data_IF_202954598898
#
_entry.id   IF_202954598898
#
_cell.length_a   1.000
_cell.length_b   1.000
_cell.length_c   1.000
_cell.angle_alpha   90.00
_cell.angle_beta   90.00
_cell.angle_gamma   90.00
#
_symmetry.space_group_name_H-M   'P 1'
#
loop_
_entity.id
_entity.type
_entity.pdbx_description
1 polymer ?
#
# COMPACT_ATOMS: atom_id res chain seq x y z
N UNK A 1 34.29 3.32 -2.37
CA UNK A 1 33.85 4.49 -2.65
C UNK A 1 33.68 6.00 -2.01
N UNK A 2 33.39 5.55 -0.18
CA UNK A 2 33.82 6.76 0.30
C UNK A 2 35.21 6.64 0.74
N UNK A 3 36.19 5.38 0.58
CA UNK A 3 37.83 5.60 0.61
C UNK A 3 38.37 6.29 0.22
N UNK A 4 37.78 6.46 -1.30
CA UNK A 4 38.78 7.43 -2.32
C UNK A 4 38.37 8.43 -2.21
N UNK A 5 37.85 9.34 -1.09
CA UNK A 5 37.75 11.00 -0.97
C UNK A 5 38.81 10.89 0.09
N UNK A 6 38.23 9.81 1.29
CA UNK A 6 38.93 9.81 2.21
C UNK A 6 40.59 10.23 2.20
N UNK A 7 41.13 9.02 0.87
CA UNK A 7 42.41 9.11 0.73
C UNK A 7 42.78 10.31 0.11
N UNK A 8 42.13 10.94 -0.68
CA UNK A 8 42.65 12.36 -1.06
C UNK A 8 42.32 13.13 -0.79
N UNK A 9 42.11 13.74 0.35
CA UNK A 9 41.57 14.27 1.59
C UNK A 9 42.71 14.29 2.18
N UNK A 10 43.35 13.12 2.77
CA UNK A 10 44.58 12.71 3.53
C UNK A 10 45.58 13.20 2.60
N UNK A 11 46.01 12.57 1.49
CA UNK A 11 46.86 12.71 0.16
C UNK A 11 46.93 14.83 0.73
N UNK A 12 46.05 15.07 0.46
CA UNK A 12 46.22 16.53 -0.17
C UNK A 12 46.72 17.22 1.57
N UNK A 13 46.45 16.54 2.66
CA UNK A 13 46.53 17.41 3.64
C UNK A 13 48.11 16.61 3.45
N UNK A 14 48.43 15.96 3.57
CA UNK A 14 50.40 15.45 3.51
C UNK A 14 50.57 16.19 2.37
N UNK A 15 50.14 16.74 1.87
CA UNK A 15 51.26 17.84 0.79
C UNK A 15 51.03 18.45 1.23
N UNK A 16 49.94 19.62 1.70
CA UNK A 16 49.92 20.84 1.96
C UNK A 16 50.69 21.02 3.39
N UNK A 17 50.88 20.14 4.46
CA UNK A 17 51.93 19.91 5.14
C UNK A 17 53.51 20.04 4.81
N UNK A 18 53.55 19.41 3.74
CA UNK A 18 54.81 19.72 2.78
C UNK A 18 55.24 20.60 2.30
N UNK A 19 54.30 21.68 1.70
CA UNK A 19 54.44 22.62 1.17
C UNK A 19 55.04 23.67 2.14
N UNK A 20 54.35 23.86 3.49
CA UNK A 20 54.50 24.58 4.84
C UNK A 20 55.69 23.98 5.05
N UNK A 21 56.97 23.23 5.00
CA UNK A 21 57.90 22.90 5.50
C UNK A 21 59.34 23.29 4.06
N UNK A 22 58.84 23.55 2.78
CA UNK A 22 59.77 24.00 1.74
C UNK A 22 59.54 25.31 1.73
N UNK A 23 61.02 26.11 2.01
CA UNK A 23 61.10 27.21 1.90
C UNK A 23 62.05 28.04 0.26
N UNK A 24 62.14 26.54 -0.66
CA UNK A 24 62.46 26.96 -2.50
C UNK A 24 61.07 27.07 -3.02
N UNK A 25 60.91 28.14 -3.59
CA UNK A 25 59.71 28.61 -4.25
C UNK A 25 59.36 27.16 -6.00
N UNK A 26 60.65 26.46 -6.26
CA UNK A 26 60.57 25.58 -7.05
C UNK A 26 60.49 24.38 -7.04
N UNK A 27 60.48 24.17 -5.32
CA UNK A 27 60.04 22.64 -5.25
C UNK A 27 58.52 22.67 -4.44
N UNK A 28 57.97 24.17 -4.85
CA UNK A 28 56.44 24.37 -4.04
C UNK A 28 55.75 23.96 -5.45
N UNK A 29 56.01 24.43 -6.25
CA UNK A 29 55.41 24.30 -7.80
C UNK A 29 54.22 22.72 -8.41
N UNK A 30 55.70 21.37 -8.23
CA UNK A 30 54.90 20.59 -7.91
C UNK A 30 53.84 20.02 -6.86
N UNK A 31 53.81 20.28 -5.67
CA UNK A 31 53.32 19.96 -4.17
C UNK A 31 51.69 20.66 -4.82
N UNK A 32 51.65 22.34 -5.46
CA UNK A 32 50.52 22.30 -5.62
C UNK A 32 49.91 21.94 -6.77
N UNK A 33 50.37 21.47 -7.58
CA UNK A 33 49.97 20.61 -8.99
C UNK A 33 49.45 19.85 -8.44
N UNK A 34 50.21 18.68 -7.48
CA UNK A 34 49.48 17.46 -7.12
C UNK A 34 48.30 17.77 -5.75
N UNK A 35 48.47 19.09 -5.35
CA UNK A 35 46.94 19.35 -4.63
C UNK A 35 45.89 19.27 -4.93
N UNK A 36 45.99 19.99 -6.00
CA UNK A 36 45.05 20.51 -7.49
C UNK A 36 44.27 19.22 -7.75
N UNK A 37 45.09 18.12 -8.00
CA UNK A 37 44.86 16.87 -9.11
C UNK A 37 44.21 15.84 -7.52
N UNK A 38 44.37 15.87 -6.57
CA UNK A 38 43.89 15.38 -5.17
C UNK A 38 42.45 15.83 -4.64
N UNK A 39 42.65 17.40 -5.08
CA UNK A 39 41.14 18.19 -4.91
C UNK A 39 40.35 18.03 -6.12
N UNK A 40 40.46 17.58 -7.39
CA UNK A 40 39.94 17.66 -8.22
C UNK A 40 39.37 16.41 -8.34
N UNK A 41 40.02 15.14 -7.98
CA UNK A 41 39.62 13.68 -7.65
C UNK A 41 38.51 13.51 -6.49
N UNK A 42 39.02 14.63 -5.35
CA UNK A 42 37.44 14.64 -4.59
C UNK A 42 36.31 15.21 -5.04
N UNK A 43 36.21 16.26 -6.08
CA UNK A 43 35.05 16.71 -6.21
C UNK A 43 34.64 15.67 -7.32
N UNK A 44 35.11 15.21 -8.18
CA UNK A 44 34.44 14.29 -9.11
C UNK A 44 33.80 13.19 -7.99
N UNK A 45 35.00 12.80 -7.65
CA UNK A 45 34.20 11.39 -6.45
C UNK A 45 32.68 11.56 -5.28
N UNK A 46 33.16 13.44 -4.95
CA UNK A 46 31.67 14.07 -4.38
C UNK A 46 30.80 13.99 -5.25
N UNK A 47 30.81 14.09 -6.71
CA UNK A 47 29.48 14.63 -7.50
C UNK A 47 29.19 13.26 -8.11
N UNK A 48 30.13 12.48 -8.25
CA UNK A 48 29.78 10.84 -8.61
C UNK A 48 28.43 10.24 -7.14
N UNK A 49 29.04 10.63 -5.83
CA UNK A 49 27.70 9.98 -4.68
C UNK A 49 26.79 10.83 -4.89
N UNK A 50 26.35 12.28 -4.99
CA UNK A 50 25.40 13.30 -5.21
C UNK A 50 24.55 12.55 -6.13
N UNK A 51 24.94 12.09 -7.47
CA UNK A 51 24.12 11.24 -8.58
C UNK A 51 23.63 9.96 -8.06
N UNK A 52 24.51 9.23 -7.23
CA UNK A 52 23.73 7.87 -6.64
C UNK A 52 22.91 8.30 -5.75
N UNK A 53 23.16 8.86 -4.15
CA UNK A 53 22.41 9.45 -3.46
C UNK A 53 20.62 9.81 -4.18
N UNK A 54 21.19 10.60 -5.30
CA UNK A 54 19.77 11.49 -5.75
C UNK A 54 18.94 10.41 -6.69
N UNK A 55 19.92 9.15 -7.20
CA UNK A 55 19.18 8.34 -8.37
C UNK A 55 18.46 7.14 -6.89
N UNK A 56 19.15 7.09 -6.30
CA UNK A 56 18.80 6.26 -4.96
C UNK A 56 17.12 7.06 -4.10
N UNK A 57 17.06 8.19 -3.91
CA UNK A 57 16.29 8.96 -3.56
C UNK A 57 15.13 9.14 -4.25
N UNK A 58 15.50 8.93 -5.93
CA UNK A 58 14.11 9.01 -6.64
C UNK A 58 13.76 7.62 -6.81
N UNK A 59 14.63 6.21 -6.73
CA UNK A 59 13.98 4.78 -6.43
C UNK A 59 12.99 4.69 -5.07
N UNK A 60 13.46 4.96 -4.22
CA UNK A 60 12.89 5.35 -2.96
C UNK A 60 11.52 5.78 -3.24
N UNK A 61 11.10 7.40 -3.45
CA UNK A 61 9.99 7.80 -3.73
C UNK A 61 8.70 6.67 -4.93
N UNK A 62 9.38 6.19 -5.85
CA UNK A 62 9.01 5.25 -6.71
C UNK A 62 8.53 4.24 -6.48
N UNK A 63 9.32 3.47 -5.33
CA UNK A 63 8.86 2.16 -4.93
C UNK A 63 7.85 2.67 -3.44
N UNK A 64 7.92 4.12 -2.54
CA UNK A 64 7.38 4.05 -1.72
C UNK A 64 5.69 4.70 -1.86
N UNK A 65 5.81 4.85 -3.55
CA UNK A 65 4.82 5.33 -4.42
C UNK A 65 3.72 3.86 -4.47
N UNK A 66 4.64 3.13 -5.32
CA UNK A 66 3.56 1.89 -5.48
C UNK A 66 3.36 1.02 -4.00
N UNK A 67 4.39 1.09 -3.28
CA UNK A 67 3.82 0.46 -2.13
C UNK A 67 2.74 0.80 -1.42
N UNK A 68 2.40 1.85 -1.28
CA UNK A 68 1.28 2.77 -1.08
C UNK A 68 0.32 2.67 -1.94
N UNK A 69 0.20 2.53 -2.88
CA UNK A 69 -0.72 1.95 -3.69
C UNK A 69 -1.25 0.73 -3.82
N UNK A 70 -0.20 -0.21 -3.52
CA UNK A 70 -0.80 -1.81 -3.30
C UNK A 70 -1.19 -2.09 -2.10
N UNK A 71 -0.92 -1.02 -1.12
CA UNK A 71 -1.87 -0.97 0.33
C UNK A 71 -3.23 -0.48 0.08
N UNK A 72 -2.99 0.54 -0.54
CA UNK A 72 -4.53 1.04 -0.70
C UNK A 72 -5.65 -0.22 -1.35
N UNK A 73 -5.06 -1.06 -2.29
CA UNK A 73 -5.29 -2.16 -3.45
C UNK A 73 -6.28 -3.06 -2.51
N UNK A 74 -5.13 -3.69 -1.79
CA UNK A 74 -5.55 -4.23 -0.42
C UNK A 74 -6.59 -4.08 0.72
N UNK A 75 -6.43 -2.53 0.95
CA UNK A 75 -7.51 -2.43 1.62
C UNK A 75 -8.76 -2.17 0.92
N UNK A 76 -9.03 -2.01 -0.03
CA UNK A 76 -9.85 -1.97 -1.02
C UNK A 76 -10.80 -3.48 -1.22
N UNK A 77 -9.73 -4.37 -1.46
CA UNK A 77 -10.50 -6.07 -1.23
C UNK A 77 -10.81 -6.13 -0.03
N UNK A 78 -10.10 -6.18 1.08
CA UNK A 78 -9.85 -6.55 2.25
C UNK A 78 -11.63 -6.21 3.15
N UNK A 79 -12.51 -5.19 2.12
CA UNK A 79 -14.05 -4.87 2.63
C UNK A 79 -14.89 -5.78 2.28
N UNK A 80 -14.33 -6.74 1.18
CA UNK A 80 -14.97 -7.56 0.70
C UNK A 80 -15.00 -8.91 1.42
N UNK A 81 -16.30 -9.78 1.74
CA UNK A 81 -16.12 -10.55 2.81
C UNK A 81 -16.78 -11.71 1.02
N UNK A 82 -16.01 -13.21 1.92
CA UNK A 82 -16.41 -14.15 0.81
C UNK A 82 -18.15 -14.55 1.45
N UNK A 83 -19.02 -14.89 -0.01
CA UNK A 83 -20.43 -14.84 0.58
C UNK A 83 -21.12 -16.04 -0.16
N UNK A 84 -21.38 -17.36 0.56
CA UNK A 84 -22.13 -18.68 -0.30
C UNK A 84 -23.13 -18.46 -0.65
N UNK A 85 -23.79 -18.24 -1.74
CA UNK A 85 -25.18 -18.30 -2.46
C UNK A 85 -25.74 -19.62 -2.29
N UNK A 86 -24.94 -20.79 -1.95
CA UNK A 86 -25.40 -22.10 -1.88
C UNK A 86 -25.17 -22.86 -2.99
N UNK A 87 -25.28 -24.32 -3.15
CA UNK A 87 -24.94 -24.74 -3.82
C UNK A 87 -23.26 -24.82 -4.39
N UNK A 88 -22.42 -24.73 -3.89
CA UNK A 88 -20.99 -24.38 -3.89
C UNK A 88 -20.77 -23.04 -4.75
N UNK A 89 -21.57 -22.35 -5.03
CA UNK A 89 -21.68 -20.81 -5.47
C UNK A 89 -20.80 -20.01 -5.03
N UNK A 90 -19.95 -19.30 -4.54
CA UNK A 90 -19.52 -18.06 -3.92
C UNK A 90 -19.56 -16.53 -4.78
N UNK A 91 -19.36 -15.55 -3.99
CA UNK A 91 -19.64 -14.35 -4.46
C UNK A 91 -19.05 -13.56 -3.37
N UNK A 92 -18.17 -12.52 -3.63
CA UNK A 92 -17.62 -11.41 -2.85
C UNK A 92 -19.05 -10.21 -1.84
N UNK A 93 -19.48 -10.09 -0.96
CA UNK A 93 -19.91 -9.55 -0.71
C UNK A 93 -19.71 -8.00 0.21
N UNK A 94 -20.05 -6.82 -0.10
CA UNK A 94 -19.75 -5.78 0.22
C UNK A 94 -19.92 -5.57 1.80
N UNK A 95 -19.36 -5.43 2.54
CA UNK A 95 -19.60 -4.83 4.34
C UNK A 95 -20.71 -3.33 4.16
N UNK A 96 -21.86 -3.62 4.47
CA UNK A 96 -22.13 -2.17 4.44
C UNK A 96 -22.00 -1.61 5.39
N UNK A 97 -20.75 -1.57 6.50
CA UNK A 97 -20.40 -0.84 7.14
C UNK A 97 -19.69 0.81 6.81
N UNK A 98 -20.10 1.60 7.37
CA UNK A 98 -18.97 2.38 6.55
C UNK A 98 -17.97 2.87 6.49
N UNK A 99 -17.30 3.14 5.48
CA UNK A 99 -15.75 2.63 5.23
C UNK A 99 -14.89 3.67 5.52
N UNK A 100 -15.47 4.60 7.00
CA UNK A 100 -14.56 5.20 7.59
C UNK A 100 -14.65 7.01 7.20
N UNK A 101 -14.13 8.04 7.45
CA UNK A 101 -14.16 9.37 7.73
C UNK A 101 -13.23 9.86 6.21
N UNK A 102 -13.80 10.81 5.45
CA UNK A 102 -13.17 11.23 4.01
C UNK A 102 -13.21 13.07 4.34
N UNK A 103 -12.05 13.58 4.93
CA UNK A 103 -11.78 14.99 5.55
C UNK A 103 -13.01 15.15 6.09
N UNK A 104 -12.95 14.64 7.82
CA UNK A 104 -13.75 14.43 8.39
C UNK A 104 -15.08 14.71 8.51
N UNK A 105 -15.58 14.08 7.03
CA UNK A 105 -16.99 13.80 6.66
C UNK A 105 -17.24 12.27 6.96
N UNK A 106 -18.29 11.36 7.11
CA UNK A 106 -18.44 10.21 7.38
C UNK A 106 -18.80 9.69 5.79
N UNK A 107 -17.88 8.74 5.75
CA UNK A 107 -18.71 8.21 4.08
C UNK A 107 -19.91 7.45 4.30
N UNK A 108 -20.91 7.44 3.43
CA UNK A 108 -21.87 7.05 3.11
C UNK A 108 -21.92 5.63 3.19
N UNK A 109 -22.79 4.93 4.16
CA UNK A 109 -22.73 3.39 3.94
C UNK A 109 -22.92 2.86 2.20
N UNK A 110 -21.68 2.17 1.87
CA UNK A 110 -22.08 1.49 0.36
C UNK A 110 -23.44 0.22 0.74
N UNK A 111 -24.19 0.43 -0.55
CA UNK A 111 -25.39 -0.33 -0.70
C UNK A 111 -24.75 -1.95 -0.06
N UNK A 112 -25.15 -2.80 0.39
CA UNK A 112 -25.06 -4.07 0.08
C UNK A 112 -25.48 -4.67 -1.27
N UNK A 113 -24.47 -4.99 -1.98
CA UNK A 113 -24.26 -5.86 -3.07
C UNK A 113 -23.00 -6.75 -3.14
N UNK A 114 -23.58 -7.62 -4.30
CA UNK A 114 -22.69 -9.13 -4.62
C UNK A 114 -21.27 -8.42 -6.01
N UNK A 115 -20.68 -8.67 -5.73
CA UNK A 115 -19.18 -9.03 -6.70
C UNK A 115 -19.05 -10.34 -7.02
N UNK A 116 -18.59 -10.38 -8.61
CA UNK A 116 -18.18 -11.22 -9.16
C UNK A 116 -17.05 -12.52 -8.72
N UNK A 117 -17.02 -13.10 -7.66
CA UNK A 117 -15.83 -13.97 -7.60
C UNK A 117 -14.33 -13.97 -9.06
N UNK A 118 -15.00 -14.55 -10.00
CA UNK A 118 -14.13 -14.86 -10.87
C UNK A 118 -13.50 -13.37 -11.82
N UNK A 119 -14.22 -12.66 -11.52
CA UNK A 119 -13.63 -11.24 -12.18
C UNK A 119 -13.06 -10.69 -11.17
N UNK A 120 -13.33 -10.91 -9.94
CA UNK A 120 -12.30 -10.17 -9.02
C UNK A 120 -10.97 -11.10 -8.46
N UNK A 121 -11.02 -12.25 -8.30
CA UNK A 121 -10.08 -12.85 -8.43
C UNK A 121 -9.13 -13.18 -9.41
N UNK A 122 -9.77 -12.88 -10.46
CA UNK A 122 -9.03 -12.62 -11.92
C UNK A 122 -7.64 -12.04 -12.02
N UNK A 123 -7.21 -11.88 -13.42
CA UNK A 123 -5.55 -11.77 -13.28
C UNK A 123 -5.89 -10.21 -13.65
N UNK A 124 -7.16 -9.57 -13.84
CA UNK A 124 -7.36 -7.76 -14.15
C UNK A 124 -8.33 -7.35 -12.53
N UNK A 125 -8.12 -8.17 -11.77
CA UNK A 125 -8.79 -7.61 -10.62
C UNK A 125 -9.97 -6.67 -10.73
N UNK A 126 -10.95 -6.98 -11.30
CA UNK A 126 -12.51 -6.48 -11.73
C UNK A 126 -13.11 -6.33 -10.69
N UNK A 127 -13.35 -5.33 -10.03
CA UNK A 127 -14.82 -5.40 -9.34
C UNK A 127 -15.87 -5.08 -10.17
N UNK A 128 -16.67 -6.39 -10.09
CA UNK A 128 -17.87 -6.40 -11.13
C UNK A 128 -19.34 -6.89 -10.30
N UNK A 129 -19.92 -5.54 -10.06
CA UNK A 129 -20.94 -5.63 -9.57
C UNK A 129 -22.09 -6.69 -9.91
N UNK A 130 -22.76 -7.79 -9.18
CA UNK A 130 -23.56 -8.74 -9.67
C UNK A 130 -25.19 -8.07 -10.09
N UNK A 131 -25.80 -8.24 -10.86
CA UNK A 131 -27.05 -8.22 -11.26
C UNK A 131 -27.81 -9.23 -11.17
N UNK A 132 -29.11 -8.79 -10.35
CA UNK A 132 -30.27 -9.83 -10.02
C UNK A 132 -31.04 -9.75 -11.15
N UNK A 133 -31.92 -10.68 -11.67
CA UNK A 133 -32.56 -11.10 -12.71
C UNK A 133 -33.81 -11.64 -12.24
N UNK A 134 -34.62 -11.30 -11.71
CA UNK A 134 -35.81 -11.59 -10.85
C UNK A 134 -36.60 -12.94 -11.77
N UNK A 135 -36.26 -12.87 -12.62
CA UNK A 135 -37.01 -13.69 -13.35
C UNK A 135 -36.78 -15.25 -13.47
N UNK A 136 -35.46 -15.12 -13.17
CA UNK A 136 -34.67 -16.83 -12.80
C UNK A 136 -34.13 -16.25 -11.65
N UNK A 137 -33.94 -15.72 -10.68
CA UNK A 137 -33.77 -16.00 -9.58
C UNK A 137 -32.06 -15.83 -9.46
N UNK A 138 -31.86 -15.33 -10.81
CA UNK A 138 -29.99 -15.86 -10.72
C UNK A 138 -29.30 -14.54 -10.63
N UNK A 139 -27.72 -14.21 -9.96
CA UNK A 139 -27.16 -13.24 -10.18
C UNK A 139 -26.25 -13.13 -11.83
N UNK A 140 -26.16 -12.35 -11.71
CA UNK A 140 -25.47 -12.27 -13.90
C UNK A 140 -24.28 -10.99 -13.18
N UNK A 141 -23.20 -11.99 -13.89
CA UNK A 141 -21.90 -11.00 -14.40
C UNK A 141 -22.06 -10.26 -16.06
N UNK A 142 -21.88 -9.29 -15.93
CA UNK A 142 -22.08 -8.72 -17.44
C UNK A 142 -20.45 -9.06 -18.08
N UNK A 143 -19.50 -9.28 -17.80
CA UNK A 143 -18.13 -9.57 -17.99
C UNK A 143 -17.60 -10.67 -18.28
N UNK A 144 -18.17 -11.36 -17.75
CA UNK A 144 -17.30 -13.08 -17.16
C UNK A 144 -18.53 -14.08 -18.02
N UNK A 145 -19.94 -12.87 -17.83
CA UNK A 145 -21.30 -14.46 -18.62
C UNK A 145 -21.57 -14.85 -17.47
N UNK A 146 -21.13 -15.01 -16.12
CA UNK A 146 -21.18 -15.95 -14.97
C UNK A 146 -22.77 -15.57 -14.80
N UNK A 147 -23.08 -16.70 -14.58
CA UNK A 147 -24.65 -16.63 -13.62
C UNK A 147 -25.45 -18.08 -12.86
N UNK A 148 -24.85 -17.42 -11.18
CA UNK A 148 -24.85 -17.89 -10.21
C UNK A 148 -26.42 -18.17 -9.85
N UNK A 149 -27.30 -19.25 -9.73
CA UNK A 149 -28.18 -19.46 -8.77
C UNK A 149 -28.50 -19.45 -7.46
N UNK A 150 -29.64 -18.55 -6.91
CA UNK A 150 -29.99 -18.67 -5.74
C UNK A 150 -30.82 -19.67 -4.90
N UNK A 151 -30.03 -20.79 -4.78
CA UNK A 151 -30.55 -22.15 -4.45
C UNK A 151 -31.28 -22.52 -3.16
N UNK A 152 -30.63 -21.35 -2.44
CA UNK A 152 -30.81 -21.10 -0.87
C UNK A 152 -31.79 -19.31 -0.50
N UNK A 153 -32.84 -19.75 -0.25
CA UNK A 153 -33.78 -18.47 0.14
C UNK A 153 -33.70 -18.83 0.98
N UNK A 154 -33.09 -17.40 1.65
CA UNK A 154 -32.06 -17.16 3.10
C UNK A 154 -32.71 -17.89 4.28
N UNK A 155 -32.35 -18.77 4.83
CA UNK A 155 -33.10 -20.04 5.83
C UNK A 155 -33.18 -18.31 7.03
N UNK A 156 -34.57 -18.06 7.11
CA UNK A 156 -35.48 -17.69 8.06
C UNK A 156 -34.77 -17.42 9.38
N UNK A 157 -34.07 -18.88 10.09
CA UNK A 157 -33.67 -19.28 11.66
C UNK A 157 -32.94 -17.82 11.77
N UNK A 158 -32.17 -17.20 10.99
CA UNK A 158 -30.83 -16.50 11.71
C UNK A 158 -31.77 -15.21 11.91
N UNK A 159 -33.02 -14.99 11.03
CA UNK A 159 -34.05 -13.53 11.94
C UNK A 159 -34.63 -13.93 13.40
N UNK A 160 -34.60 -15.06 14.01
CA UNK A 160 -35.66 -15.35 15.10
C UNK A 160 -34.61 -15.48 16.06
N UNK A 161 -33.08 -15.64 16.00
CA UNK A 161 -32.18 -16.08 16.90
C UNK A 161 -32.23 -14.45 17.70
N UNK A 162 -32.04 -13.22 17.23
CA UNK A 162 -32.04 -12.01 17.32
C UNK A 162 -33.16 -11.68 17.87
N UNK A 163 -34.57 -11.94 17.62
CA UNK A 163 -35.40 -11.13 17.93
C UNK A 163 -36.00 -11.71 19.46
N UNK A 164 -35.69 -13.58 19.60
CA UNK A 164 -36.32 -14.11 20.53
C UNK A 164 -34.95 -13.85 21.72
N UNK A 165 -33.92 -13.11 21.65
CA UNK A 165 -33.16 -12.84 22.88
C UNK A 165 -33.01 -11.74 23.50
N UNK A 166 -33.54 -10.62 22.47
CA UNK A 166 -34.42 -9.23 23.06
C UNK A 166 -35.61 -8.94 24.09
N UNK A 167 -36.45 -9.80 23.24
CA UNK A 167 -37.63 -10.41 24.41
C UNK A 167 -37.21 -11.00 25.39
N UNK A 168 -36.31 -11.53 25.70
CA UNK A 168 -35.87 -12.30 26.69
C UNK A 168 -35.27 -11.48 27.93
N UNK A 169 -34.77 -10.22 27.34
CA UNK A 169 -34.01 -9.46 28.25
C UNK A 169 -35.07 -8.47 28.52
N UNK A 170 -36.48 -7.70 27.93
CA UNK A 170 -36.82 -7.24 28.35
C UNK A 170 -38.11 -7.70 28.92
N UNK A 171 -38.44 -9.16 29.29
CA UNK A 171 -39.36 -9.49 30.02
C UNK A 171 -38.67 -10.04 31.89
N UNK A 172 -37.33 -9.90 31.75
CA UNK A 172 -36.47 -10.39 32.70
C UNK A 172 -36.41 -8.97 33.47
N UNK A 173 -36.60 -7.96 33.02
CA UNK A 173 -36.05 -6.58 34.00
C UNK A 173 -37.14 -6.38 35.21
N UNK A 174 -38.47 -6.72 35.16
CA UNK A 174 -39.83 -6.26 35.51
C UNK A 174 -39.90 -6.77 36.70
N UNK A 175 -39.43 -7.57 37.49
CA UNK A 175 -39.75 -8.15 39.01
C UNK A 175 -38.94 -8.05 40.06
N UNK A 176 -38.03 -6.65 40.23
CA UNK A 176 -37.41 -6.64 41.05
C UNK A 176 -37.47 -5.06 41.56
N UNK A 177 -38.56 -4.04 42.05
CA UNK A 177 -38.01 -3.36 42.84
C UNK A 177 -39.05 -3.79 44.52
N UNK A 178 -38.34 -3.81 45.31
CA UNK A 178 -39.06 -3.33 46.87
C UNK A 178 -40.37 -2.49 46.66
#
# INVERSE_FOLDING_TARGET
>A
MISTIFSSLKAAKELGQAALAVHEFNEVAPIVSNLNSEILKAQDSLFSHNMELLALQQKYFETAKELAEIREAIAQKARYTLFDLGSGQFVYRADARPAGTHMGNPIGAEPEHYVCQKCFDGPEHRKVVLTFRAGNFTWHCTVCRASLYVTNAPDGRERRAGLVGEAARVAGRSDRLP
#
